data_IF_396088714458
#
_entry.id   IF_396088714458
#
_cell.length_a   1.000
_cell.length_b   1.000
_cell.length_c   1.000
_cell.angle_alpha   90.00
_cell.angle_beta   90.00
_cell.angle_gamma   90.00
#
_symmetry.space_group_name_H-M   'P 1'
#
loop_
_entity.id
_entity.type
_entity.pdbx_description
1 polymer ?
#
# COMPACT_ATOMS: atom_id res chain seq x y z
N UNK A 1 -49.92 35.44 9.92
CA UNK A 1 -48.18 35.23 10.79
C UNK A 1 -48.13 33.31 10.66
N UNK A 2 -47.00 32.85 10.44
CA UNK A 2 -46.71 31.73 11.10
C UNK A 2 -46.20 30.61 9.85
N UNK A 3 -44.53 31.33 9.75
CA UNK A 3 -43.73 29.79 9.60
C UNK A 3 -44.25 28.57 9.20
N UNK A 4 -43.38 27.97 8.00
CA UNK A 4 -42.63 26.97 7.47
C UNK A 4 -41.79 26.51 6.76
N UNK A 5 -40.21 27.13 7.86
CA UNK A 5 -39.49 25.94 7.39
C UNK A 5 -38.45 25.46 6.32
N UNK A 6 -37.59 26.50 6.07
CA UNK A 6 -36.78 25.76 4.74
C UNK A 6 -35.94 24.49 5.38
N UNK A 7 -36.52 23.40 4.96
CA UNK A 7 -35.54 22.40 5.26
C UNK A 7 -33.85 22.18 4.25
N UNK A 8 -33.28 21.88 5.39
CA UNK A 8 -31.58 22.04 5.08
C UNK A 8 -31.04 20.82 4.51
N UNK A 9 -31.27 20.28 3.58
CA UNK A 9 -30.24 19.14 2.88
C UNK A 9 -29.25 19.18 3.15
N UNK A 10 -28.59 18.42 4.47
CA UNK A 10 -27.35 18.05 4.88
C UNK A 10 -26.71 17.05 3.62
N UNK A 11 -26.10 17.35 2.89
CA UNK A 11 -24.86 16.49 2.21
C UNK A 11 -23.80 15.76 3.13
N UNK A 12 -24.41 14.61 3.50
CA UNK A 12 -23.36 13.60 3.73
C UNK A 12 -22.25 13.17 3.19
N UNK A 13 -20.95 14.07 3.15
CA UNK A 13 -19.75 13.72 2.60
C UNK A 13 -19.36 11.91 3.53
N UNK A 14 -19.72 11.26 2.75
CA UNK A 14 -19.01 10.20 2.99
C UNK A 14 -17.32 9.99 2.85
N UNK A 15 -16.82 9.62 3.49
CA UNK A 15 -15.26 9.81 3.33
C UNK A 15 -15.15 8.29 2.70
N UNK A 16 -14.67 8.88 1.28
CA UNK A 16 -14.02 7.55 -0.06
C UNK A 16 -12.76 7.05 0.88
N UNK A 17 -13.49 5.60 1.38
CA UNK A 17 -12.32 4.64 1.68
C UNK A 17 -11.36 4.12 0.58
N UNK A 18 -10.04 4.69 0.67
CA UNK A 18 -9.20 4.46 -0.54
C UNK A 18 -9.61 2.82 -0.75
N UNK A 19 -9.84 2.39 -2.25
CA UNK A 19 -9.98 0.81 -2.20
C UNK A 19 -9.04 0.27 -2.40
N UNK A 20 -8.70 -0.33 -1.02
CA UNK A 20 -7.51 -1.77 -0.60
C UNK A 20 -7.44 -2.83 -2.10
N UNK A 21 -6.66 -2.84 -2.83
CA UNK A 21 -6.78 -3.99 -3.51
C UNK A 21 -5.98 -5.17 -3.38
N UNK A 22 -6.98 -6.31 -3.38
CA UNK A 22 -5.97 -7.73 -2.87
C UNK A 22 -4.91 -7.90 -3.71
N UNK A 23 -3.73 -8.59 -3.20
CA UNK A 23 -2.33 -8.91 -4.00
C UNK A 23 -1.94 -10.64 -3.25
N UNK A 24 -1.86 -11.54 -4.45
CA UNK A 24 -1.72 -12.53 -3.98
C UNK A 24 0.02 -12.97 -3.68
N UNK A 25 0.30 -13.38 -2.66
CA UNK A 25 1.72 -13.46 -2.16
C UNK A 25 1.57 -14.84 -1.76
N UNK A 26 1.71 -16.10 -2.49
CA UNK A 26 2.04 -17.60 -1.97
C UNK A 26 2.86 -18.01 -1.66
N UNK A 27 3.99 -17.35 -1.39
CA UNK A 27 4.81 -17.71 -0.04
C UNK A 27 4.52 -17.43 1.22
N UNK A 28 3.72 -16.35 1.33
CA UNK A 28 3.33 -16.14 3.20
C UNK A 28 1.81 -16.33 3.09
N UNK A 29 1.57 -17.95 3.46
CA UNK A 29 0.32 -18.80 3.39
C UNK A 29 -0.47 -18.00 5.22
N UNK A 30 0.02 -17.37 5.55
CA UNK A 30 -0.53 -16.95 6.76
C UNK A 30 -1.03 -15.48 7.05
N UNK A 31 -0.82 -15.24 5.43
CA UNK A 31 -0.80 -13.68 5.82
C UNK A 31 -1.58 -13.13 4.44
N UNK A 32 -2.39 -12.12 4.53
CA UNK A 32 -3.20 -11.59 3.72
C UNK A 32 -2.23 -10.23 3.52
N UNK A 33 -2.41 -9.76 1.45
CA UNK A 33 -1.41 -8.58 1.40
C UNK A 33 -2.62 -7.53 0.51
N UNK A 34 -2.19 -6.17 0.86
CA UNK A 34 -3.38 -5.19 0.41
C UNK A 34 -2.44 -4.41 -0.91
N UNK A 35 -2.26 -3.86 -1.73
CA UNK A 35 -1.90 -2.89 -1.89
C UNK A 35 -2.75 -1.23 -1.65
N UNK A 36 -2.38 -0.66 -1.63
CA UNK A 36 -3.14 0.25 -1.40
C UNK A 36 -2.78 1.72 -1.94
N UNK A 37 -1.53 1.80 -2.73
CA UNK A 37 -1.21 3.17 -3.30
C UNK A 37 0.08 2.26 -3.99
N UNK A 38 -0.26 2.75 -5.03
CA UNK A 38 1.22 2.71 -6.68
C UNK A 38 1.62 3.99 -7.34
N UNK A 39 2.61 3.93 -7.98
CA UNK A 39 2.63 4.57 -9.01
C UNK A 39 2.19 3.87 -10.31
N UNK A 40 1.95 4.47 -11.35
CA UNK A 40 0.76 3.88 -12.83
C UNK A 40 2.20 4.14 -13.75
N UNK A 41 3.06 4.33 -13.58
CA UNK A 41 4.28 5.13 -15.28
C UNK A 41 5.51 5.22 -14.39
N UNK A 42 6.29 4.84 -15.58
CA UNK A 42 7.70 5.12 -15.20
C UNK A 42 8.48 3.63 -14.96
N UNK A 43 9.93 3.35 -14.75
CA UNK A 43 10.37 2.53 -14.51
C UNK A 43 10.51 2.40 -13.10
N UNK A 44 11.16 3.44 -12.26
CA UNK A 44 10.68 3.26 -11.06
C UNK A 44 9.74 3.45 -10.06
N UNK A 45 8.87 2.70 -9.28
CA UNK A 45 7.65 2.67 -9.09
C UNK A 45 7.39 2.60 -7.54
N UNK A 46 6.74 3.53 -6.39
CA UNK A 46 6.47 3.46 -5.42
C UNK A 46 5.35 2.44 -5.19
N UNK A 47 5.39 1.50 -4.39
CA UNK A 47 4.01 1.15 -3.59
C UNK A 47 3.77 0.89 -2.62
N UNK A 48 2.87 1.00 -2.29
CA UNK A 48 2.58 0.85 -0.72
C UNK A 48 1.65 -0.40 -0.37
N UNK A 49 1.71 -0.99 0.23
CA UNK A 49 0.99 -2.16 0.87
C UNK A 49 0.60 -2.49 2.35
N UNK A 50 0.17 -3.20 2.75
CA UNK A 50 -0.93 -3.49 4.16
C UNK A 50 -0.66 -5.08 3.69
N UNK A 51 -0.12 -5.50 4.90
CA UNK A 51 -0.05 -7.77 5.02
C UNK A 51 -0.50 -7.53 6.61
N UNK A 52 -1.71 -8.22 6.76
CA UNK A 52 -2.03 -8.81 7.98
C UNK A 52 -2.29 -10.35 8.21
N UNK A 53 -1.24 -10.75 9.42
CA UNK A 53 -0.99 -11.62 9.87
C UNK A 53 -1.20 -12.15 11.31
N UNK A 54 -0.29 -13.08 11.68
CA UNK A 54 -0.82 -13.64 12.82
C UNK A 54 -0.07 -12.73 14.09
N UNK A 55 0.88 -11.74 13.40
CA UNK A 55 1.70 -11.12 14.33
C UNK A 55 1.54 -9.98 14.20
N UNK A 56 0.03 -9.70 13.52
CA UNK A 56 -0.69 -8.33 13.32
C UNK A 56 -0.37 -7.62 11.84
N UNK A 57 -0.90 -6.04 12.19
CA UNK A 57 -0.70 -5.53 10.47
C UNK A 57 0.14 -4.82 10.55
N UNK A 58 1.22 -4.96 9.54
CA UNK A 58 1.96 -4.10 9.21
C UNK A 58 1.74 -3.46 7.61
N UNK A 59 2.35 -2.35 7.42
CA UNK A 59 2.61 -1.35 6.51
C UNK A 59 3.87 -1.08 5.71
N UNK A 60 4.06 -0.74 4.66
CA UNK A 60 5.62 -0.85 3.80
C UNK A 60 5.27 -0.16 2.60
N UNK A 61 6.58 0.86 2.46
CA UNK A 61 6.48 1.65 1.26
C UNK A 61 7.93 1.48 0.77
N UNK A 62 7.98 0.43 -0.73
CA UNK A 62 8.75 -0.05 -1.66
C UNK A 62 9.11 1.27 -3.13
N UNK A 63 10.17 1.48 -2.76
CA UNK A 63 10.63 1.77 -4.25
C UNK A 63 11.21 0.28 -5.48
N UNK A 64 10.59 0.28 -6.47
CA UNK A 64 10.90 -0.99 -7.35
C UNK A 64 11.51 -0.19 -8.96
N UNK A 65 12.80 -0.66 -9.08
CA UNK A 65 13.08 -0.34 -10.49
C UNK A 65 12.84 -2.11 -10.96
N UNK A 66 11.55 -1.37 -12.64
CA UNK A 66 10.57 -2.67 -12.72
C UNK A 66 11.99 -3.40 -14.28
N UNK A 67 12.40 -2.77 -14.40
CA UNK A 67 13.72 -2.88 -15.30
C UNK A 67 15.07 -3.61 -14.99
N UNK A 68 15.35 -3.20 -13.92
CA UNK A 68 16.41 -3.80 -13.41
C UNK A 68 16.48 -5.12 -12.12
N UNK A 69 14.54 -5.25 -12.09
CA UNK A 69 14.09 -6.10 -11.29
C UNK A 69 14.97 -6.08 -9.76
N UNK A 70 14.81 -5.01 -9.11
CA UNK A 70 15.87 -4.77 -7.53
C UNK A 70 14.57 -3.45 -6.93
N UNK A 71 14.77 -3.70 -5.57
CA UNK A 71 13.79 -2.92 -5.12
C UNK A 71 14.50 -2.30 -3.44
N UNK A 72 13.80 -1.52 -2.98
CA UNK A 72 14.25 -1.20 -2.04
C UNK A 72 13.19 -0.70 -0.77
N UNK A 73 13.13 -0.70 0.45
CA UNK A 73 12.52 -0.23 1.55
C UNK A 73 12.63 1.20 1.83
N UNK A 74 10.71 2.45 1.26
CA UNK A 74 10.79 3.91 1.74
C UNK A 74 11.17 3.87 3.57
N UNK A 75 9.94 2.51 3.64
CA UNK A 75 9.42 3.11 5.52
C UNK A 75 8.75 1.91 5.47
N UNK A 76 8.06 1.44 6.90
CA UNK A 76 7.81 0.25 7.01
C UNK A 76 7.41 0.38 8.69
N UNK A 77 6.24 -0.15 9.21
CA UNK A 77 5.58 0.11 10.49
C UNK A 77 4.24 -0.54 10.83
N UNK A 78 3.46 -0.33 11.80
CA UNK A 78 2.66 -1.59 12.59
C UNK A 78 1.09 -0.34 12.17
N UNK A 79 1.23 1.26 11.96
CA UNK A 79 0.21 1.74 11.35
C UNK A 79 0.72 2.62 9.50
N UNK A 80 0.12 3.25 9.03
CA UNK A 80 0.48 4.17 7.91
C UNK A 80 1.25 5.17 8.18
N UNK A 81 1.00 5.90 9.85
CA UNK A 81 1.79 7.48 10.45
C UNK A 81 2.96 6.72 10.07
N UNK A 82 3.31 5.31 11.30
CA UNK A 82 5.45 5.41 11.23
C UNK A 82 5.56 4.67 10.12
N UNK A 83 4.94 4.44 9.26
CA UNK A 83 5.72 3.86 7.63
C UNK A 83 5.97 5.04 7.18
N UNK A 84 5.15 6.07 6.96
CA UNK A 84 5.82 7.36 6.50
C UNK A 84 6.31 8.42 7.05
N UNK A 85 6.85 7.95 8.44
CA UNK A 85 7.44 8.66 9.66
C UNK A 85 9.36 7.53 9.68
N UNK A 86 9.04 6.13 9.17
CA UNK A 86 10.23 5.63 9.21
C UNK A 86 11.17 6.08 7.49
N UNK A 87 12.54 5.75 8.35
CA UNK A 87 13.26 6.05 7.56
C UNK A 87 13.71 4.93 6.17
N UNK A 88 14.13 5.55 4.84
CA UNK A 88 14.67 4.46 4.04
C UNK A 88 15.47 3.08 4.42
N UNK A 89 15.14 2.23 4.28
CA UNK A 89 16.31 1.22 4.32
C UNK A 89 17.17 0.38 3.80
N UNK A 90 18.46 0.34 3.46
CA UNK A 90 19.21 -0.15 2.01
C UNK A 90 19.36 0.36 1.60
N UNK A 91 20.09 -0.57 0.69
CA UNK A 91 19.91 0.06 -0.95
C UNK A 91 19.20 -0.86 -1.69
N UNK A 92 19.11 -0.44 -2.63
CA UNK A 92 18.41 -1.26 -3.88
C UNK A 92 19.33 -2.34 -3.97
N UNK A 93 18.21 -3.76 -3.51
CA UNK A 93 18.82 -4.86 -3.55
C UNK A 93 18.09 -5.74 -4.93
N UNK A 94 18.78 -6.86 -5.49
CA UNK A 94 17.84 -7.85 -6.56
C UNK A 94 16.12 -8.73 -5.77
N UNK A 95 15.50 -8.52 -6.29
CA UNK A 95 14.57 -9.11 -6.10
C UNK A 95 14.38 -10.86 -5.98
N UNK A 96 14.38 -11.95 -5.20
CA UNK A 96 14.33 -13.22 -5.08
C UNK A 96 12.99 -13.76 -5.70
N UNK A 97 13.08 -14.21 -6.62
CA UNK A 97 11.83 -15.00 -7.07
C UNK A 97 11.42 -15.91 -6.24
N UNK A 98 9.66 -15.39 -6.08
CA UNK A 98 8.72 -16.30 -4.99
C UNK A 98 8.84 -16.15 -3.64
N UNK A 99 9.81 -14.61 -3.41
CA UNK A 99 9.69 -13.45 -2.11
C UNK A 99 8.62 -12.82 -1.82
N UNK A 100 8.03 -13.21 -0.84
CA UNK A 100 7.22 -11.68 -1.18
C UNK A 100 7.51 -10.25 -1.79
N UNK A 101 8.83 -9.68 -1.46
CA UNK A 101 9.05 -8.31 -2.22
C UNK A 101 8.81 -8.52 -3.63
N UNK A 102 9.32 -10.24 -4.36
CA UNK A 102 8.91 -10.64 -6.02
C UNK A 102 8.01 -10.36 -6.30
N UNK A 103 6.66 -10.64 -5.53
CA UNK A 103 4.83 -10.52 -5.60
C UNK A 103 4.49 -8.91 -5.54
N UNK A 104 5.19 -8.49 -4.50
CA UNK A 104 4.81 -6.97 -4.72
C UNK A 104 5.51 -5.89 -5.70
N UNK A 105 6.69 -6.42 -5.96
CA UNK A 105 7.29 -5.78 -7.44
C UNK A 105 6.45 -6.27 -8.29
N UNK A 106 5.79 -7.76 -8.90
CA UNK A 106 5.02 -7.94 -9.59
C UNK A 106 4.32 -7.01 -9.82
N UNK A 107 3.36 -6.70 -8.84
CA UNK A 107 2.23 -5.70 -8.56
C UNK A 107 2.42 -4.63 -8.60
N UNK A 108 3.68 -3.91 -8.60
CA UNK A 108 3.82 -2.37 -8.77
C UNK A 108 4.56 -2.21 -10.42
N UNK A 109 4.62 -3.31 -11.06
CA UNK A 109 5.08 -3.11 -12.65
C UNK A 109 4.42 -3.23 -13.59
N UNK A 110 3.13 -4.34 -12.98
CA UNK A 110 1.80 -4.47 -14.15
C UNK A 110 1.37 -3.06 -14.48
#
# INVERSE_FOLDING_TARGET
MKNRTLAILAVLAMPVLAAETPLSVPSDTKAQYFVLERDNKGNERKITTKRIGPSGTGYSQRLVDCSAGTFKYLGDGETLKEMKASKPAGKMAPLTQGSISFYVAEAACK
#
